data_IF_051982467157
#
_entry.id   IF_051982467157
#
_cell.length_a   1.000
_cell.length_b   1.000
_cell.length_c   1.000
_cell.angle_alpha   90.00
_cell.angle_beta   90.00
_cell.angle_gamma   90.00
#
_symmetry.space_group_name_H-M   'P 1'
#
loop_
_entity.id
_entity.type
_entity.pdbx_description
1 polymer ?
#
# COMPACT_ATOMS: atom_id res chain seq x y z
N UNK A 1 -10.96 13.90 -2.91
CA UNK A 1 -10.11 13.13 -2.16
C UNK A 1 -10.43 11.64 -1.90
N UNK A 2 -10.17 10.33 -1.76
CA UNK A 2 -10.88 9.08 -1.50
C UNK A 2 -10.98 9.06 -0.05
N UNK A 3 -12.16 8.54 0.36
CA UNK A 3 -12.62 8.35 1.34
C UNK A 3 -12.22 7.11 2.31
N UNK A 4 -12.07 7.12 3.50
CA UNK A 4 -11.44 6.63 4.07
C UNK A 4 -12.32 5.41 4.73
N UNK A 5 -12.35 4.24 4.29
CA UNK A 5 -12.99 2.69 4.69
C UNK A 5 -12.86 2.08 6.25
N UNK A 6 -14.03 1.13 6.74
CA UNK A 6 -13.16 1.04 7.88
C UNK A 6 -12.32 -0.26 7.63
N UNK A 7 -11.38 -0.86 8.52
CA UNK A 7 -10.57 -2.07 7.86
C UNK A 7 -11.56 -3.33 8.02
N UNK A 8 -12.88 -3.44 9.13
CA UNK A 8 -13.70 -4.14 8.81
C UNK A 8 -14.26 -4.65 7.69
N UNK A 9 -14.15 -3.62 6.61
CA UNK A 9 -14.38 -4.06 5.16
C UNK A 9 -13.43 -4.39 4.03
N UNK A 10 -12.00 -4.86 5.04
CA UNK A 10 -11.02 -5.30 3.94
C UNK A 10 -11.65 -6.05 2.75
N UNK A 11 -12.44 -7.37 2.84
CA UNK A 11 -12.77 -8.16 2.45
C UNK A 11 -13.47 -7.64 1.06
N UNK A 12 -13.76 -6.15 1.25
CA UNK A 12 -14.76 -6.19 0.21
C UNK A 12 -13.54 -4.90 -0.65
N UNK A 13 -12.33 -5.45 -0.51
CA UNK A 13 -11.65 -4.87 -1.72
C UNK A 13 -11.26 -5.17 -2.93
N UNK A 14 -12.25 -6.78 -3.08
CA UNK A 14 -12.12 -7.36 -4.23
C UNK A 14 -13.00 -6.09 -5.26
N UNK A 15 -13.88 -6.20 -4.98
CA UNK A 15 -15.09 -5.63 -5.48
C UNK A 15 -14.62 -4.05 -5.92
N UNK A 16 -13.66 -3.29 -5.53
CA UNK A 16 -12.93 -2.49 -5.53
C UNK A 16 -11.77 -2.29 -6.62
N UNK A 17 -11.03 -3.49 -7.06
CA UNK A 17 -9.73 -4.10 -7.13
C UNK A 17 -10.35 -3.45 -8.88
N UNK A 18 -9.26 -2.76 -9.75
CA UNK A 18 -9.43 -2.29 -10.81
C UNK A 18 -8.03 -1.73 -11.55
N UNK A 19 -7.71 -1.67 -12.87
CA UNK A 19 -6.44 -1.36 -12.99
C UNK A 19 -5.90 0.03 -13.05
N UNK A 20 -5.19 0.51 -12.31
CA UNK A 20 -4.31 1.84 -12.21
C UNK A 20 -4.72 2.39 -10.53
N UNK A 21 -5.28 1.21 -9.62
CA UNK A 21 -5.85 1.84 -8.73
C UNK A 21 -4.74 0.96 -7.18
N UNK A 22 -4.36 0.88 -6.51
CA UNK A 22 -3.87 0.17 -5.11
C UNK A 22 -4.29 0.73 -3.42
N UNK A 23 -4.41 0.33 -2.80
CA UNK A 23 -5.21 0.90 -1.39
C UNK A 23 -4.28 0.86 -0.71
N UNK A 24 -4.32 2.40 -0.26
CA UNK A 24 -3.32 2.57 1.18
C UNK A 24 -4.24 2.38 2.29
N UNK A 25 -3.54 1.47 3.15
CA UNK A 25 -4.06 0.93 4.85
C UNK A 25 -3.30 1.46 5.51
N UNK A 26 -3.92 1.82 6.43
CA UNK A 26 -3.16 2.73 7.41
C UNK A 26 -3.83 2.15 8.87
N UNK A 27 -2.94 1.86 10.25
CA UNK A 27 -2.97 2.05 11.69
C UNK A 27 -3.05 3.02 11.84
N UNK A 28 -3.41 4.62 11.69
CA UNK A 28 -3.10 6.01 12.23
C UNK A 28 -1.62 6.58 12.28
N UNK A 29 -0.70 5.51 12.65
CA UNK A 29 0.76 6.45 13.06
C UNK A 29 1.43 5.60 10.95
N UNK A 30 1.19 4.49 10.71
CA UNK A 30 1.92 4.51 9.66
C UNK A 30 0.96 3.94 8.52
N UNK A 31 1.52 4.02 7.24
CA UNK A 31 0.62 3.76 5.92
C UNK A 31 1.62 2.61 5.16
N UNK A 32 0.33 2.01 4.50
CA UNK A 32 1.21 0.72 3.59
C UNK A 32 0.32 1.26 1.94
N UNK A 33 1.02 1.45 0.72
CA UNK A 33 0.33 0.79 -0.30
C UNK A 33 0.20 -0.96 -0.74
N UNK A 34 -0.58 -1.19 -0.85
CA UNK A 34 -0.89 -2.58 -1.45
C UNK A 34 -2.20 -2.82 -2.27
N UNK A 35 -1.93 -4.55 -2.83
CA UNK A 35 -3.12 -4.61 -3.97
C UNK A 35 -4.13 -5.36 -2.88
N UNK A 36 -5.49 -6.04 -3.40
CA UNK A 36 -5.64 -6.32 -2.90
C UNK A 36 -5.67 -7.50 -2.75
N UNK A 37 -5.03 -7.89 -1.19
CA UNK A 37 -4.86 -9.37 -0.88
C UNK A 37 -5.39 -9.80 0.60
N UNK A 38 -5.94 -11.13 0.52
CA UNK A 38 -7.02 -11.58 1.69
C UNK A 38 -6.42 -12.68 2.16
N UNK A 39 -5.10 -12.72 3.07
CA UNK A 39 -5.37 -11.93 4.27
C UNK A 39 -4.59 -10.87 4.23
N UNK A 40 -4.40 -9.67 4.39
CA UNK A 40 -3.25 -8.36 3.99
C UNK A 40 -2.06 -8.68 5.07
N UNK A 41 -1.21 -9.17 3.74
CA UNK A 41 0.38 -9.03 4.93
C UNK A 41 0.63 -8.03 5.06
N UNK A 42 0.89 -7.80 6.34
CA UNK A 42 1.21 -6.77 7.23
C UNK A 42 2.96 -6.91 6.98
N UNK A 43 3.29 -5.35 7.12
CA UNK A 43 4.98 -5.33 7.28
C UNK A 43 5.31 -5.89 8.96
N UNK A 44 6.50 -6.40 9.48
CA UNK A 44 6.74 -6.93 10.11
C UNK A 44 7.07 -6.26 11.39
N UNK A 45 7.15 -4.67 11.14
CA UNK A 45 7.20 -3.57 12.01
C UNK A 45 6.15 -2.66 12.33
N UNK A 46 4.81 -3.00 12.11
CA UNK A 46 3.84 -2.44 12.29
C UNK A 46 3.56 -3.72 13.97
N UNK A 47 3.39 -2.61 14.79
CA UNK A 47 2.74 -3.38 16.27
C UNK A 47 1.47 -2.60 16.63
N UNK A 48 0.60 -1.84 15.32
CA UNK A 48 -1.01 -1.76 15.65
C UNK A 48 -1.57 -1.92 14.58
N UNK A 49 -2.85 -3.15 15.11
CA UNK A 49 -3.40 -3.61 13.48
C UNK A 49 -4.05 -2.59 12.38
N UNK A 50 -4.20 -2.76 11.41
CA UNK A 50 -5.03 -1.95 10.32
C UNK A 50 -5.98 -1.24 11.07
N UNK A 51 -6.36 0.11 10.91
CA UNK A 51 -7.58 0.36 10.94
C UNK A 51 -8.75 0.90 9.56
N UNK A 52 -7.85 1.79 8.93
CA UNK A 52 -8.88 2.17 7.91
C UNK A 52 -7.85 1.74 6.36
N UNK A 53 -8.78 1.83 5.74
CA UNK A 53 -8.15 1.91 4.27
C UNK A 53 -8.74 2.60 3.08
N UNK A 54 -8.14 2.86 1.82
CA UNK A 54 -8.83 3.87 0.99
C UNK A 54 -8.37 3.42 -0.55
N UNK A 55 -9.29 3.02 -1.48
CA UNK A 55 -8.56 2.78 -2.90
C UNK A 55 -7.83 4.42 -3.15
N UNK A 56 -6.57 4.52 -3.79
CA UNK A 56 -6.14 5.74 -4.37
C UNK A 56 -5.54 4.98 -5.84
N UNK A 57 -4.96 6.18 -6.38
CA UNK A 57 -4.11 6.19 -7.48
C UNK A 57 -3.21 5.37 -7.46
N UNK A 58 -2.61 4.14 -7.94
CA UNK A 58 -1.45 3.62 -8.29
C UNK A 58 -0.60 4.76 -8.61
N UNK A 59 0.82 5.12 -7.69
CA UNK A 59 1.85 5.99 -7.97
C UNK A 59 2.74 5.57 -8.93
N UNK A 60 2.94 6.56 -9.47
CA UNK A 60 3.58 6.10 -10.76
C UNK A 60 5.38 5.04 -10.75
N UNK A 61 5.48 4.74 -11.04
CA UNK A 61 6.96 4.07 -10.71
C UNK A 61 8.35 5.32 -10.62
N UNK A 62 9.02 5.63 -9.83
CA UNK A 62 9.95 6.29 -9.64
C UNK A 62 10.83 5.60 -10.41
N UNK A 63 11.61 6.51 -11.45
CA UNK A 63 13.02 6.15 -12.26
C UNK A 63 14.05 5.91 -11.30
N UNK A 64 14.69 4.74 -10.80
CA UNK A 64 16.04 4.46 -10.49
C UNK A 64 17.16 5.29 -11.04
N UNK A 65 18.00 6.01 -9.80
CA UNK A 65 18.85 6.61 -10.44
C UNK A 65 20.54 5.58 -10.87
N UNK A 66 21.14 5.69 -11.71
CA UNK A 66 21.73 5.13 -12.47
C UNK A 66 23.03 4.24 -11.47
N UNK A 67 22.79 2.46 -11.55
CA UNK A 67 23.84 1.97 -10.30
C UNK A 67 24.99 2.34 -10.27
N UNK A 68 25.77 3.39 -9.08
CA UNK A 68 27.29 3.33 -9.23
C UNK A 68 28.19 3.13 -9.65
N UNK A 69 29.36 3.36 -10.71
CA UNK A 69 30.52 2.83 -11.51
C UNK A 69 30.84 2.22 -10.10
N UNK A 70 31.81 0.98 -10.37
CA UNK A 70 32.36 0.23 -9.47
C UNK A 70 33.48 0.87 -9.21
N UNK A 71 33.94 0.60 -7.99
CA UNK A 71 35.24 1.85 -7.66
C UNK A 71 36.48 0.33 -7.60
N UNK A 72 37.11 1.35 -8.69
CA UNK A 72 38.74 1.26 -9.12
C UNK A 72 39.74 0.67 -7.97
N UNK A 73 39.75 -0.23 -7.71
CA UNK A 73 41.00 -0.13 -6.46
C UNK A 73 42.35 -0.69 -6.58
#
# INVERSE_FOLDING_TARGET
MSEWIDFERWPDCRSMERPGIVFEVTNGDQTLLTDCAIPLPLPSDWKAQPVRFRAVPQPRPRHSSPIPKPMDR
#
